data_IF_388998273660
#
_entry.id   IF_388998273660
#
_cell.length_a   1.000
_cell.length_b   1.000
_cell.length_c   1.000
_cell.angle_alpha   90.00
_cell.angle_beta   90.00
_cell.angle_gamma   90.00
#
_symmetry.space_group_name_H-M   'P 1'
#
loop_
_entity.id
_entity.type
_entity.pdbx_description
1 polymer ?
#
# COMPACT_ATOMS: atom_id res chain seq x y z
N UNK A 1 5.96 16.26 7.81
CA UNK A 1 5.74 15.43 8.57
C UNK A 1 5.29 13.77 7.33
N UNK A 2 5.93 12.77 8.42
CA UNK A 2 5.94 11.45 7.66
C UNK A 2 4.32 10.96 7.49
N UNK A 3 4.30 10.96 5.94
CA UNK A 3 2.97 10.03 5.59
C UNK A 3 3.29 8.42 5.85
N UNK A 4 2.40 8.16 6.30
CA UNK A 4 2.16 6.67 6.89
C UNK A 4 1.19 5.46 6.15
N UNK A 5 1.90 4.74 5.39
CA UNK A 5 0.81 3.45 5.11
C UNK A 5 -0.01 2.68 6.43
N UNK A 6 -1.39 2.97 6.79
CA UNK A 6 -2.34 2.13 7.38
C UNK A 6 -2.89 1.23 7.24
N UNK A 7 -2.97 0.32 7.73
CA UNK A 7 -4.04 -1.07 7.83
C UNK A 7 -4.27 -1.43 8.82
N UNK A 8 -5.70 -1.41 8.71
CA UNK A 8 -6.92 -1.79 10.03
C UNK A 8 -7.13 -3.28 9.72
N UNK A 9 -6.82 -3.73 10.32
CA UNK A 9 -6.98 -5.65 10.22
C UNK A 9 -8.64 -5.63 11.07
N UNK A 10 -9.60 -6.36 10.44
CA UNK A 10 -10.77 -6.91 11.80
C UNK A 10 -11.24 -7.99 11.12
N UNK A 11 -11.23 -8.69 12.52
CA UNK A 11 -11.46 -10.44 12.32
C UNK A 11 -13.19 -10.32 12.33
N UNK A 12 -13.98 -10.77 11.38
CA UNK A 12 -14.98 -10.98 11.72
C UNK A 12 -15.64 -12.33 11.68
N UNK A 13 -14.92 -13.17 11.27
CA UNK A 13 -14.88 -14.70 11.85
C UNK A 13 -15.26 -15.22 13.01
N UNK A 14 -15.56 -16.17 13.12
CA UNK A 14 -16.10 -17.09 14.80
C UNK A 14 -15.35 -17.36 15.53
N UNK A 15 -13.79 -17.20 15.10
CA UNK A 15 -13.31 -17.17 15.94
C UNK A 15 -11.59 -16.77 16.30
N UNK A 16 -10.88 -16.84 17.38
CA UNK A 16 -9.62 -16.60 17.38
C UNK A 16 -8.70 -16.74 16.00
N UNK A 17 -7.70 -15.44 15.47
CA UNK A 17 -7.44 -15.72 14.37
C UNK A 17 -5.81 -14.93 14.59
N UNK A 18 -5.04 -15.81 13.62
CA UNK A 18 -3.71 -14.84 13.90
C UNK A 18 -3.41 -14.31 12.54
N UNK A 19 -3.09 -13.23 12.33
CA UNK A 19 -2.76 -12.16 10.94
C UNK A 19 -1.51 -12.12 11.07
N UNK A 20 -0.66 -11.91 9.83
CA UNK A 20 0.70 -11.08 9.46
C UNK A 20 0.31 -10.47 8.23
N UNK A 21 1.39 -9.43 8.30
CA UNK A 21 1.58 -8.16 7.18
C UNK A 21 2.64 -8.71 6.28
N UNK A 22 3.03 -8.61 5.10
CA UNK A 22 3.83 -8.74 4.44
C UNK A 22 3.71 -7.73 3.23
N UNK A 23 5.08 -7.59 2.36
CA UNK A 23 4.92 -6.44 1.02
C UNK A 23 5.13 -7.42 -0.09
N UNK A 24 4.61 -7.24 -1.23
CA UNK A 24 5.51 -7.56 -2.49
C UNK A 24 6.60 -7.83 -2.94
N UNK A 25 7.42 -8.77 -2.86
CA UNK A 25 8.47 -8.43 -2.78
C UNK A 25 8.86 -7.39 -3.96
N UNK A 26 10.11 -6.63 -3.79
CA UNK A 26 11.04 -5.84 -4.65
C UNK A 26 11.63 -6.95 -5.89
N UNK A 27 11.46 -6.11 -7.09
CA UNK A 27 12.32 -6.40 -8.22
C UNK A 27 13.58 -6.77 -8.58
N UNK A 28 14.63 -7.43 -8.28
CA UNK A 28 16.15 -7.71 -8.17
C UNK A 28 16.66 -7.58 -9.28
N UNK A 29 17.14 -7.11 -9.98
CA UNK A 29 18.02 -6.98 -10.79
C UNK A 29 19.19 -8.67 -10.76
N UNK A 30 18.90 -9.24 -12.43
CA UNK A 30 19.90 -10.51 -12.49
C UNK A 30 19.22 -11.98 -12.37
N UNK A 31 18.36 -11.65 -11.45
CA UNK A 31 16.99 -13.10 -11.19
C UNK A 31 17.83 -13.86 -9.48
N UNK A 32 18.38 -13.20 -8.84
CA UNK A 32 18.75 -13.98 -7.91
C UNK A 32 17.20 -14.02 -7.11
N UNK A 33 17.83 -15.93 -5.91
CA UNK A 33 16.36 -15.99 -5.18
C UNK A 33 15.89 -14.81 -4.10
N UNK A 34 14.48 -14.16 -4.35
CA UNK A 34 14.46 -13.11 -3.48
C UNK A 34 13.18 -13.89 -2.36
N UNK A 35 13.87 -13.16 -1.54
CA UNK A 35 13.21 -13.41 0.01
C UNK A 35 12.60 -12.69 0.48
N UNK A 36 10.85 -12.97 1.24
CA UNK A 36 10.23 -11.90 1.82
C UNK A 36 10.38 -12.42 3.37
N UNK A 37 9.95 -11.57 4.14
CA UNK A 37 9.72 -11.54 5.67
C UNK A 37 8.34 -10.91 5.85
N UNK A 38 7.73 -11.42 7.16
CA UNK A 38 6.66 -10.73 7.55
C UNK A 38 6.89 -9.69 8.02
N UNK A 39 6.55 -8.56 8.18
CA UNK A 39 6.46 -6.93 8.32
C UNK A 39 6.22 -6.67 10.14
N UNK A 40 4.72 -7.61 10.26
CA UNK A 40 3.97 -7.57 11.05
C UNK A 40 3.10 -8.71 11.73
N UNK A 41 2.96 -9.19 12.67
CA UNK A 41 1.62 -10.13 12.94
C UNK A 41 1.31 -9.57 14.45
N UNK A 42 -0.46 -10.68 14.39
CA UNK A 42 -0.86 -10.25 15.78
C UNK A 42 -2.42 -11.10 16.06
N UNK A 43 -2.24 -11.83 17.30
CA UNK A 43 -3.86 -12.57 17.35
C UNK A 43 -4.73 -11.41 17.19
N UNK A 44 -6.08 -11.58 16.76
CA UNK A 44 -7.04 -11.21 16.56
C UNK A 44 -8.29 -11.74 17.48
N UNK A 45 -9.27 -11.42 18.48
CA UNK A 45 -10.80 -12.29 18.58
C UNK A 45 -11.56 -11.83 17.65
N UNK A 46 -12.74 -12.12 18.14
CA UNK A 46 -14.04 -11.80 16.66
C UNK A 46 -14.66 -11.08 17.27
N UNK A 47 -14.89 -10.12 16.02
CA UNK A 47 -15.34 -8.98 16.25
C UNK A 47 -16.82 -8.73 17.61
N UNK A 48 -17.11 -9.63 16.93
CA UNK A 48 -18.91 -10.30 17.95
C UNK A 48 -18.30 -10.83 19.63
N UNK A 49 -16.96 -10.87 19.80
CA UNK A 49 -17.11 -11.52 21.21
C UNK A 49 -15.72 -10.81 22.00
N UNK A 50 -15.55 -9.02 21.15
CA UNK A 50 -15.12 -8.06 21.60
C UNK A 50 -14.23 -6.99 21.05
N UNK A 51 -15.16 -6.96 19.67
CA UNK A 51 -14.40 -5.51 19.00
C UNK A 51 -13.26 -5.88 18.53
N UNK A 52 -11.84 -6.49 18.69
CA UNK A 52 -10.63 -6.38 18.64
C UNK A 52 -10.54 -6.21 17.26
N UNK A 53 -9.91 -4.90 16.69
CA UNK A 53 -9.15 -4.81 15.58
C UNK A 53 -7.50 -4.55 15.76
N UNK A 54 -7.14 -4.25 15.13
CA UNK A 54 -5.35 -4.36 14.92
C UNK A 54 -4.99 -3.51 13.46
N UNK A 55 -3.94 -2.92 13.97
CA UNK A 55 -3.29 -1.63 13.11
C UNK A 55 -1.70 -2.04 12.46
N UNK A 56 -1.70 -2.27 11.49
CA UNK A 56 -0.27 -2.12 11.14
C UNK A 56 0.07 -0.76 10.33
N UNK A 57 1.37 -0.30 11.00
CA UNK A 57 1.50 1.08 10.92
C UNK A 57 3.43 0.95 9.58
N UNK A 58 3.06 1.72 8.40
CA UNK A 58 4.80 1.90 8.06
C UNK A 58 4.59 3.14 7.58
N UNK A 59 6.49 3.64 8.17
CA UNK A 59 6.49 4.88 6.97
C UNK A 59 6.19 4.71 5.77
N UNK A 60 5.54 5.78 5.00
CA UNK A 60 6.01 6.22 3.13
C UNK A 60 7.43 6.62 3.10
N UNK A 61 8.34 5.93 3.15
CA UNK A 61 9.77 6.42 3.13
C UNK A 61 10.44 4.77 2.32
N UNK A 62 11.29 4.73 1.64
CA UNK A 62 12.34 3.93 1.10
C UNK A 62 13.43 3.63 1.93
N UNK A 63 13.70 2.62 2.38
CA UNK A 63 14.79 2.23 3.47
C UNK A 63 15.18 1.08 2.74
N UNK A 64 17.20 1.25 2.20
CA UNK A 64 17.81 0.26 1.71
C UNK A 64 18.52 -0.53 3.37
N UNK A 65 18.45 -1.59 3.09
CA UNK A 65 18.73 -2.25 4.54
C UNK A 65 19.80 -3.69 4.03
N UNK A 66 20.57 -3.69 4.58
CA UNK A 66 21.68 -4.95 4.90
C UNK A 66 21.02 -5.25 6.42
N UNK A 67 21.69 -6.75 6.32
CA UNK A 67 21.30 -7.34 7.20
C UNK A 67 22.64 -8.09 7.52
N UNK A 68 23.09 -8.42 8.36
CA UNK A 68 23.79 -10.09 8.97
C UNK A 68 23.06 -11.76 9.25
N UNK A 69 23.64 -12.00 7.88
CA UNK A 69 22.80 -13.92 8.68
C UNK A 69 23.33 -14.32 9.67
N UNK A 70 22.91 -15.31 10.14
CA UNK A 70 22.94 -15.85 11.31
C UNK A 70 22.66 -17.55 10.73
N UNK A 71 21.84 -18.02 9.58
CA UNK A 71 21.90 -19.21 8.70
C UNK A 71 21.65 -18.80 7.27
N UNK A 72 21.40 -19.39 6.57
CA UNK A 72 20.60 -19.02 5.37
C UNK A 72 19.24 -19.33 5.54
N UNK A 73 18.97 -18.20 4.61
CA UNK A 73 17.54 -17.80 5.17
C UNK A 73 16.74 -18.92 4.54
N UNK A 74 15.97 -19.28 5.42
CA UNK A 74 14.31 -20.76 5.12
C UNK A 74 13.54 -20.21 6.04
N UNK A 75 12.59 -20.51 4.68
CA UNK A 75 10.85 -20.10 5.01
C UNK A 75 10.90 -20.64 7.02
N UNK A 76 10.39 -19.68 7.86
CA UNK A 76 9.85 -19.66 8.97
C UNK A 76 11.20 -19.29 9.63
N UNK A 77 12.29 -19.33 9.49
CA UNK A 77 13.50 -18.91 10.28
C UNK A 77 13.47 -17.78 10.11
N UNK A 78 14.39 -16.98 11.19
CA UNK A 78 14.60 -15.42 11.42
C UNK A 78 15.32 -15.50 10.51
N UNK A 79 15.18 -14.19 9.72
CA UNK A 79 16.31 -13.04 8.06
C UNK A 79 17.72 -13.19 8.46
N UNK A 80 17.65 -12.80 9.90
CA UNK A 80 19.67 -12.16 10.57
C UNK A 80 18.86 -11.65 11.91
N UNK A 81 20.16 -10.63 12.32
CA UNK A 81 19.99 -10.13 13.46
C UNK A 81 20.39 -8.42 13.10
N UNK A 82 22.11 -8.36 13.16
CA UNK A 82 22.65 -6.86 13.25
C UNK A 82 21.89 -6.66 11.77
N UNK A 83 21.59 -5.37 11.66
CA UNK A 83 21.08 -5.01 10.29
C UNK A 83 21.27 -3.11 10.57
N UNK A 84 21.43 -2.61 9.57
CA UNK A 84 21.37 -0.92 9.03
C UNK A 84 20.54 -0.86 8.41
N UNK A 85 19.85 0.20 7.91
CA UNK A 85 18.82 1.18 7.42
C UNK A 85 19.41 2.22 6.54
N UNK A 86 18.81 2.78 5.54
CA UNK A 86 19.15 3.97 5.14
C UNK A 86 18.16 4.76 4.16
N UNK A 87 17.44 5.65 4.96
CA UNK A 87 16.69 6.27 3.72
C UNK A 87 16.70 6.35 2.32
N UNK A 88 16.15 6.38 1.53
CA UNK A 88 16.74 6.27 -0.02
C UNK A 88 15.91 6.96 -0.75
N UNK A 89 16.51 7.46 -1.88
CA UNK A 89 14.92 7.74 -3.20
C UNK A 89 15.55 6.80 -3.85
N UNK A 90 13.92 6.46 -5.23
CA UNK A 90 14.28 5.80 -6.46
C UNK A 90 14.95 7.07 -7.19
N UNK A 91 15.70 6.04 -8.49
CA UNK A 91 15.61 7.20 -9.61
C UNK A 91 14.51 7.26 -10.04
N UNK A 92 13.67 8.80 -10.79
CA UNK A 92 13.08 8.90 -11.33
C UNK A 92 12.90 8.75 -12.88
N UNK A 93 12.08 9.18 -13.40
CA UNK A 93 11.87 9.14 -14.64
C UNK A 93 11.50 10.64 -15.23
N UNK A 94 11.97 10.90 -16.35
CA UNK A 94 13.89 10.65 -16.68
C UNK A 94 14.60 10.89 -15.61
N UNK A 95 15.78 10.22 -15.58
CA UNK A 95 16.49 10.35 -14.48
C UNK A 95 17.54 11.72 -14.42
N UNK A 96 17.94 11.88 -13.16
CA UNK A 96 18.38 12.99 -12.97
C UNK A 96 19.59 12.65 -12.44
N UNK A 97 20.59 13.88 -12.08
CA UNK A 97 21.67 14.15 -11.26
C UNK A 97 21.54 14.45 -10.18
N UNK A 98 20.58 14.20 -9.31
CA UNK A 98 20.21 14.62 -7.92
C UNK A 98 19.56 13.75 -6.92
N UNK A 99 18.78 13.01 -7.30
CA UNK A 99 18.15 12.38 -6.62
C UNK A 99 19.39 11.15 -5.75
N UNK A 100 19.09 11.14 -4.52
CA UNK A 100 19.98 10.19 -4.09
C UNK A 100 19.57 9.14 -4.18
N UNK A 101 19.67 8.49 -5.42
CA UNK A 101 19.53 6.77 -5.23
C UNK A 101 20.78 5.46 -5.23
N UNK A 102 22.02 5.55 -4.63
CA UNK A 102 22.83 4.25 -4.02
C UNK A 102 23.57 4.71 -3.02
N UNK A 103 23.44 3.74 -2.19
CA UNK A 103 24.09 3.81 -0.62
C UNK A 103 25.25 2.79 -0.93
N UNK A 104 25.99 2.73 -0.24
CA UNK A 104 27.13 1.68 -0.15
C UNK A 104 26.75 0.83 1.30
N UNK A 105 27.38 -0.54 1.42
CA UNK A 105 27.11 -1.53 2.47
C UNK A 105 28.73 -0.93 3.26
N UNK A 106 28.67 -0.74 4.64
CA UNK A 106 30.13 -1.45 5.31
C UNK A 106 29.90 -2.08 6.22
N UNK A 107 30.82 -3.49 6.61
CA UNK A 107 31.43 -4.20 6.73
C UNK A 107 32.07 -4.11 7.84
N UNK A 108 33.36 -3.29 8.18
CA UNK A 108 33.78 -2.86 8.86
C UNK A 108 34.16 -1.36 9.69
N UNK A 109 33.85 -0.92 11.02
CA UNK A 109 34.64 -1.40 11.89
C UNK A 109 32.80 -2.36 12.19
N UNK A 110 31.73 -1.88 12.06
CA UNK A 110 30.66 -2.40 11.63
C UNK A 110 29.96 -2.78 10.38
N UNK A 111 28.80 -3.52 11.07
CA UNK A 111 27.57 -3.64 9.65
C UNK A 111 26.83 -1.93 9.38
N UNK A 112 26.58 -1.42 8.88
CA UNK A 112 26.03 0.09 8.06
C UNK A 112 25.91 0.08 6.90
N UNK A 113 25.24 1.20 6.59
CA UNK A 113 25.12 1.98 5.16
C UNK A 113 25.66 3.28 5.32
N UNK A 114 26.00 3.49 3.94
CA UNK A 114 26.52 5.34 4.11
C UNK A 114 25.26 5.98 3.79
N UNK A 115 25.49 7.28 3.91
CA UNK A 115 24.34 8.28 3.37
C UNK A 115 24.20 8.08 1.57
N UNK A 116 23.15 8.23 1.09
CA UNK A 116 23.09 7.71 0.21
C UNK A 116 23.32 9.18 -1.16
N UNK A 117 24.28 9.05 -2.01
CA UNK A 117 24.37 9.35 -3.33
C UNK A 117 23.81 9.62 -4.66
N UNK A 118 24.16 10.55 -5.54
CA UNK A 118 23.44 10.33 -6.68
C UNK A 118 24.32 9.31 -7.52
N UNK A 119 23.86 7.88 -8.08
CA UNK A 119 24.52 7.44 -9.19
C UNK A 119 23.98 7.39 -10.36
N UNK A 120 24.35 7.48 -11.83
CA UNK A 120 24.11 7.07 -12.89
C UNK A 120 23.73 6.13 -13.14
N UNK A 121 22.88 5.50 -14.04
CA UNK A 121 22.78 4.50 -14.55
C UNK A 121 21.83 3.22 -13.24
N UNK A 122 21.51 3.59 -12.55
CA UNK A 122 20.44 3.13 -11.84
C UNK A 122 19.38 3.21 -12.54
N UNK A 123 18.37 1.75 -12.39
CA UNK A 123 17.09 1.83 -12.89
C UNK A 123 16.37 2.60 -12.66
N UNK A 124 15.25 3.05 -13.81
CA UNK A 124 14.31 3.78 -12.76
C UNK A 124 13.58 3.22 -12.25
N UNK A 125 12.67 3.78 -10.97
CA UNK A 125 12.02 2.78 -9.89
C UNK A 125 12.78 2.31 -8.92
N UNK A 126 14.22 2.16 -8.91
CA UNK A 126 14.94 1.30 -8.58
C UNK A 126 16.06 2.43 -7.69
N UNK A 127 16.32 1.61 -6.58
CA UNK A 127 17.48 2.41 -5.92
C UNK A 127 19.01 0.53 -5.62
N UNK A 128 20.21 1.72 -5.87
CA UNK A 128 21.42 0.53 -5.55
C UNK A 128 21.47 0.47 -4.25
N UNK A 129 21.71 -0.98 -4.00
CA UNK A 129 23.02 -1.48 -2.95
C UNK A 129 24.54 -1.13 -3.04
N UNK A 130 25.50 -0.86 -3.12
CA UNK A 130 26.91 -1.58 -3.43
C UNK A 130 27.53 -2.28 -2.23
N UNK A 131 27.65 -3.54 -2.69
CA UNK A 131 28.40 -4.11 -1.38
C UNK A 131 29.39 -3.96 -1.39
N UNK A 132 30.62 -4.29 -0.39
CA UNK A 132 32.12 -3.87 -0.89
C UNK A 132 32.47 -5.27 -0.72
N UNK A 133 34.02 -5.32 -0.74
CA UNK A 133 34.66 -6.63 -0.31
C UNK A 133 34.46 -7.17 0.82
N UNK A 134 33.66 -8.70 1.18
CA UNK A 134 33.91 -9.46 2.21
C UNK A 134 34.19 -10.97 1.82
N UNK A 135 34.36 -11.78 3.14
CA UNK A 135 34.29 -13.31 2.61
C UNK A 135 32.79 -13.74 3.46
N UNK A 136 32.54 -13.77 1.88
CA UNK A 136 30.72 -14.93 1.93
C UNK A 136 30.27 -15.49 3.10
N UNK A 137 31.33 -16.94 3.04
CA UNK A 137 31.84 -18.26 3.67
C UNK A 137 31.89 -17.80 5.48
N UNK A 138 32.11 -16.83 5.35
CA UNK A 138 32.89 -16.26 6.89
C UNK A 138 31.45 -15.57 7.27
N UNK A 139 31.07 -14.69 6.84
CA UNK A 139 30.28 -13.68 6.81
C UNK A 139 29.26 -13.19 6.26
N UNK A 140 27.83 -14.32 5.85
CA UNK A 140 26.70 -13.75 5.06
C UNK A 140 26.25 -12.33 5.22
N UNK A 141 25.60 -12.07 3.93
CA UNK A 141 24.87 -11.18 3.96
C UNK A 141 23.51 -10.66 3.49
N UNK A 142 22.50 -9.89 3.82
CA UNK A 142 20.79 -10.03 3.59
C UNK A 142 21.47 -8.82 2.93
N UNK A 143 20.76 -8.28 1.80
CA UNK A 143 20.99 -6.58 1.12
C UNK A 143 19.42 -6.99 0.62
N UNK A 144 18.83 -5.65 0.22
CA UNK A 144 17.75 -5.16 0.09
C UNK A 144 16.26 -4.41 0.49
N UNK A 145 15.26 -4.19 0.43
CA UNK A 145 13.98 -3.59 0.97
C UNK A 145 13.69 -3.59 1.86
N UNK A 146 14.00 -2.53 2.89
CA UNK A 146 13.63 -2.48 4.52
C UNK A 146 11.97 -1.44 4.67
N UNK A 147 11.76 -1.86 5.38
CA UNK A 147 10.63 -1.27 5.93
C UNK A 147 11.03 -0.94 7.52
N UNK A 148 10.68 0.25 8.45
CA UNK A 148 10.31 0.52 9.41
C UNK A 148 9.55 0.96 10.07
N UNK A 149 8.84 0.68 11.37
CA UNK A 149 7.72 0.77 11.89
C UNK A 149 7.70 1.96 12.35
N UNK A 150 6.52 2.90 13.11
CA UNK A 150 6.73 4.10 13.85
C UNK A 150 7.63 4.48 15.10
N UNK A 151 7.79 2.80 15.62
CA UNK A 151 8.13 2.75 16.36
C UNK A 151 10.02 2.49 16.51
N UNK A 152 10.11 2.68 14.98
CA UNK A 152 11.86 2.61 14.86
C UNK A 152 12.28 1.17 14.56
N UNK A 153 11.74 0.06 14.85
CA UNK A 153 11.64 -1.78 14.07
C UNK A 153 12.04 -1.64 13.44
N UNK A 154 12.80 -2.41 12.85
CA UNK A 154 13.34 -2.88 11.24
C UNK A 154 13.35 -3.89 10.93
N UNK A 155 12.74 -3.97 9.56
CA UNK A 155 12.87 -5.59 8.89
C UNK A 155 13.33 -5.47 7.55
N UNK A 156 14.20 -6.47 7.01
CA UNK A 156 13.97 -6.03 5.73
C UNK A 156 12.86 -7.14 4.96
N UNK A 157 11.94 -6.44 4.03
CA UNK A 157 10.79 -6.93 3.62
C UNK A 157 11.00 -7.95 2.74
N UNK A 158 11.78 -7.72 1.79
CA UNK A 158 12.32 -8.46 0.99
C UNK A 158 13.63 -7.96 0.86
N UNK A 159 14.69 -9.07 0.34
CA UNK A 159 15.72 -8.93 0.18
C UNK A 159 16.73 -10.34 -0.88
N UNK A 160 17.96 -10.09 -0.96
CA UNK A 160 18.67 -11.16 -1.35
C UNK A 160 19.84 -11.64 -0.42
N UNK A 161 20.50 -12.85 -0.94
CA UNK A 161 21.86 -12.88 -0.06
C UNK A 161 23.02 -12.10 -0.64
N UNK A 162 23.42 -10.81 0.07
CA UNK A 162 24.39 -10.19 -0.54
C UNK A 162 25.45 -11.16 -1.19
N UNK A 163 26.32 -10.76 -2.38
CA UNK A 163 27.45 -10.80 -2.96
C UNK A 163 28.47 -10.20 -2.81
N UNK A 164 29.93 -10.24 -2.54
CA UNK A 164 30.56 -9.18 -2.45
C UNK A 164 31.13 -8.75 -3.69
N UNK A 165 31.22 -7.15 -3.60
CA UNK A 165 31.29 -6.35 -4.84
C UNK A 165 30.72 -6.45 -5.87
N UNK A 166 29.10 -6.42 -5.52
CA UNK A 166 27.83 -5.97 -6.16
C UNK A 166 27.53 -4.78 -5.96
N UNK A 167 26.63 -4.74 -7.57
CA UNK A 167 25.37 -4.01 -7.24
C UNK A 167 23.72 -4.49 -6.67
N UNK A 168 23.55 -4.01 -5.98
CA UNK A 168 22.01 -4.82 -5.82
C UNK A 168 20.92 -3.66 -6.00
N UNK A 169 20.46 -3.84 -7.50
CA UNK A 169 19.00 -2.74 -7.53
C UNK A 169 17.82 -3.41 -7.28
N UNK A 170 16.96 -2.86 -6.56
CA UNK A 170 16.31 -2.84 -6.07
C UNK A 170 14.78 -2.08 -6.27
N UNK A 171 14.05 -2.53 -7.16
CA UNK A 171 12.83 -1.78 -7.45
C UNK A 171 11.53 -2.27 -6.19
N UNK A 172 11.16 -1.44 -5.52
CA UNK A 172 10.39 -1.46 -5.11
C UNK A 172 8.83 -1.85 -5.17
N UNK A 173 7.97 -2.72 -4.67
CA UNK A 173 6.42 -2.61 -4.86
C UNK A 173 5.78 -2.29 -4.02
N UNK A 174 4.79 -1.01 -4.13
CA UNK A 174 3.90 -0.46 -3.04
C UNK A 174 2.64 -1.23 -2.91
N UNK A 175 2.95 -2.76 -2.92
CA UNK A 175 1.58 -3.83 -2.44
C UNK A 175 1.76 -4.42 -1.26
N UNK A 176 0.75 -4.32 -0.30
CA UNK A 176 0.53 -4.97 1.05
C UNK A 176 -0.29 -6.75 1.06
N UNK A 177 -0.03 -7.26 1.75
CA UNK A 177 -0.51 -8.71 1.63
C UNK A 177 -0.84 -8.62 3.00
N UNK A 178 -2.48 -9.01 3.33
CA UNK A 178 -2.71 -9.40 5.18
C UNK A 178 -3.03 -11.25 4.77
N UNK A 179 -2.93 -12.14 5.70
CA UNK A 179 -2.89 -13.49 5.50
C UNK A 179 -3.35 -13.74 7.27
N UNK A 180 -3.94 -15.05 7.54
CA UNK A 180 -4.17 -15.41 8.32
C UNK A 180 -3.06 -16.86 8.76
N UNK A 181 -2.35 -16.92 9.91
CA UNK A 181 -1.08 -17.59 10.16
C UNK A 181 -0.01 -16.91 10.63
N UNK A 182 1.16 -17.21 11.61
CA UNK A 182 2.00 -17.24 12.83
C UNK A 182 3.52 -16.54 12.43
N UNK A 183 3.42 -16.09 11.40
CA UNK A 183 5.21 -15.78 10.99
C UNK A 183 5.00 -14.18 11.69
N UNK A 184 5.68 -14.59 12.52
CA UNK A 184 6.45 -13.68 13.10
C UNK A 184 7.23 -12.71 12.40
N UNK A 185 7.07 -10.99 12.50
CA UNK A 185 8.33 -10.03 12.19
C UNK A 185 9.73 -10.07 11.92
N UNK A 186 10.45 -10.12 10.84
CA UNK A 186 11.69 -10.87 10.50
C UNK A 186 12.06 -12.29 9.85
N UNK A 187 10.70 -12.71 10.51
CA UNK A 187 10.64 -14.38 9.66
C UNK A 187 10.55 -14.47 8.34
N UNK A 188 11.42 -15.15 7.69
CA UNK A 188 11.27 -15.71 6.03
C UNK A 188 9.94 -16.09 5.81
N UNK A 189 8.74 -15.67 4.71
CA UNK A 189 7.77 -16.05 4.74
C UNK A 189 7.87 -17.28 3.62
N UNK A 190 6.75 -18.24 3.42
CA UNK A 190 6.52 -18.17 1.31
C UNK A 190 5.92 -17.50 1.12
N UNK A 191 6.25 -16.71 0.18
CA UNK A 191 5.59 -15.33 -0.61
C UNK A 191 4.92 -16.42 -1.39
N UNK A 192 4.92 -17.11 -2.20
CA UNK A 192 3.71 -17.68 -3.11
C UNK A 192 2.69 -18.48 -2.92
N UNK A 193 2.71 -18.93 -1.53
CA UNK A 193 1.70 -19.72 -0.79
C UNK A 193 1.36 -18.74 -0.28
N UNK A 194 1.41 -17.55 0.99
CA UNK A 194 0.95 -16.60 1.50
C UNK A 194 -0.10 -16.07 0.81
N UNK A 195 0.65 -15.39 -0.53
CA UNK A 195 -0.58 -14.11 -1.33
C UNK A 195 -1.52 -15.14 -1.79
N UNK A 196 -1.39 -16.00 -2.16
CA UNK A 196 -2.53 -16.42 -3.28
C UNK A 196 -3.78 -16.61 -2.83
N UNK A 197 -4.26 -16.42 -1.31
CA UNK A 197 -5.50 -15.92 -0.67
C UNK A 197 -5.37 -14.90 0.34
N UNK A 198 -4.59 -13.92 0.07
CA UNK A 198 -4.10 -12.76 1.18
C UNK A 198 -5.18 -11.89 0.67
N UNK A 199 -5.72 -10.72 1.50
CA UNK A 199 -6.10 -9.70 1.36
C UNK A 199 -4.72 -8.59 0.48
N UNK A 200 -5.34 -7.89 -0.61
CA UNK A 200 -4.95 -7.57 -1.08
C UNK A 200 -4.73 -5.57 -0.81
N UNK A 201 -3.60 -4.88 -0.32
CA UNK A 201 -3.77 -3.45 -0.51
C UNK A 201 -2.81 -2.71 -1.07
N UNK A 202 -3.74 -2.57 -2.53
CA UNK A 202 -3.04 -2.02 -3.33
C UNK A 202 -2.31 -0.25 -3.46
N UNK A 203 -1.37 0.33 -3.02
CA UNK A 203 -0.81 1.30 -2.71
C UNK A 203 -0.08 2.13 -3.91
N UNK A 204 0.29 1.44 -4.67
CA UNK A 204 0.76 1.79 -6.35
C UNK A 204 -0.55 2.44 -7.15
N UNK A 205 -1.65 2.97 -6.51
CA UNK A 205 -3.05 3.55 -7.03
C UNK A 205 -2.91 5.02 -6.27
N UNK A 206 -2.05 5.26 -5.30
CA UNK A 206 -2.16 6.30 -4.16
C UNK A 206 -3.12 6.83 -2.99
N UNK A 207 -3.40 5.11 -2.71
CA UNK A 207 -4.30 4.54 -1.15
C UNK A 207 -3.17 4.55 0.09
N UNK A 208 -3.48 4.95 0.62
CA UNK A 208 -2.54 4.73 2.06
C UNK A 208 -3.24 4.14 3.44
N UNK A 209 -4.63 4.41 3.34
CA UNK A 209 -5.49 3.57 4.41
C UNK A 209 -6.06 2.41 3.95
N UNK A 210 -6.23 1.31 4.67
CA UNK A 210 -6.89 0.11 4.22
C UNK A 210 -8.01 -0.57 5.12
N UNK A 211 -9.11 -0.75 5.20
CA UNK A 211 -9.90 -1.46 6.28
C UNK A 211 -9.58 -3.05 5.47
N UNK A 212 -9.12 -4.09 6.17
CA UNK A 212 -8.89 -5.16 5.71
C UNK A 212 -9.71 -6.22 6.66
N UNK A 213 -10.79 -6.92 6.00
CA UNK A 213 -12.04 -7.87 7.16
C UNK A 213 -11.72 -8.83 6.46
N UNK A 214 -11.42 -9.54 7.72
CA UNK A 214 -11.46 -11.53 7.19
C UNK A 214 -12.91 -12.13 7.93
N UNK A 215 -14.01 -12.36 6.72
CA UNK A 215 -14.97 -13.31 6.88
C UNK A 215 -15.08 -14.08 7.03
N UNK A 216 -16.65 -14.86 7.79
CA UNK A 216 -16.70 -15.66 8.39
C UNK A 216 -16.71 -17.10 7.71
N UNK A 217 -17.03 -17.20 6.25
CA UNK A 217 -16.56 -17.74 5.09
C UNK A 217 -15.37 -18.17 4.90
N UNK A 218 -14.54 -17.09 5.17
CA UNK A 218 -12.93 -17.50 5.16
C UNK A 218 -12.01 -16.24 3.67
N UNK A 219 -13.35 -15.55 3.35
CA UNK A 219 -12.94 -14.33 2.06
C UNK A 219 -12.52 -13.19 2.77
N UNK A 220 -11.95 -12.44 2.14
CA UNK A 220 -11.33 -11.12 2.41
C UNK A 220 -12.40 -9.85 2.11
N UNK A 221 -12.70 -8.63 2.62
CA UNK A 221 -13.13 -7.40 2.56
C UNK A 221 -12.16 -6.31 2.48
N UNK A 222 -11.76 -5.37 1.40
CA UNK A 222 -10.42 -4.57 1.22
C UNK A 222 -11.47 -3.30 1.47
N UNK A 223 -11.01 -2.13 1.90
CA UNK A 223 -11.95 -0.89 1.91
C UNK A 223 -10.21 0.13 1.60
N UNK A 224 -10.15 0.60 0.67
CA UNK A 224 -9.31 1.45 0.02
C UNK A 224 -9.46 3.00 0.78
N UNK A 225 -8.55 4.04 0.76
CA UNK A 225 -8.54 5.47 1.01
C UNK A 225 -7.66 6.30 0.91
N UNK A 226 -7.44 7.32 0.07
CA UNK A 226 -5.85 8.44 -0.02
C UNK A 226 -5.98 9.13 1.59
N UNK A 227 -4.34 9.91 1.56
CA UNK A 227 -4.45 10.50 2.74
C UNK A 227 -5.77 11.27 3.01
N UNK A 228 -6.25 11.13 3.68
CA UNK A 228 -7.02 12.60 4.42
C UNK A 228 -6.27 13.68 4.66
N UNK A 229 -5.90 14.49 3.97
CA UNK A 229 -5.44 15.98 4.58
C UNK A 229 -5.64 16.36 5.15
N UNK A 230 -5.23 16.38 6.40
CA UNK A 230 -5.65 16.98 8.00
C UNK A 230 -5.70 18.61 7.13
N UNK A 231 -6.59 19.45 7.74
CA UNK A 231 -7.30 20.58 7.08
C UNK A 231 -6.51 21.54 6.36
N UNK A 232 -6.23 21.79 5.30
CA UNK A 232 -5.73 23.42 4.90
C UNK A 232 -4.57 23.38 3.80
N UNK A 233 -5.08 22.91 2.77
CA UNK A 233 -4.24 23.69 1.53
C UNK A 233 -4.73 23.82 0.39
N UNK A 234 -4.95 24.34 -0.52
CA UNK A 234 -5.69 24.03 -1.88
C UNK A 234 -5.06 23.34 -3.19
N UNK A 235 -5.51 22.48 -3.23
CA UNK A 235 -5.65 21.90 -4.87
C UNK A 235 -4.46 21.39 -6.07
N UNK A 236 -4.65 20.62 -7.14
CA UNK A 236 -4.36 20.34 -8.21
C UNK A 236 -3.09 19.69 -8.26
N UNK A 237 -2.74 18.55 -8.78
CA UNK A 237 -3.52 17.88 -10.03
C UNK A 237 -2.92 16.48 -10.35
N UNK A 238 -3.76 15.40 -11.23
CA UNK A 238 -3.19 14.57 -11.78
C UNK A 238 -4.23 13.31 -12.58
N UNK A 239 -3.48 14.22 -13.83
CA UNK A 239 -4.25 14.00 -15.40
C UNK A 239 -4.19 12.34 -15.67
N UNK A 240 -5.06 11.60 -15.92
CA UNK A 240 -5.14 9.88 -16.35
C UNK A 240 -5.77 10.58 -17.77
N UNK A 241 -5.41 9.77 -18.57
CA UNK A 241 -5.93 9.83 -20.47
C UNK A 241 -6.55 8.37 -19.96
N UNK A 242 -7.88 8.76 -21.11
CA UNK A 242 -8.32 7.40 -21.42
C UNK A 242 -7.76 6.39 -21.65
N UNK A 243 -8.31 5.41 -21.42
CA UNK A 243 -8.03 4.05 -22.11
C UNK A 243 -9.33 3.54 -21.71
N UNK A 244 -10.08 2.83 -22.36
CA UNK A 244 -11.64 2.64 -23.54
C UNK A 244 -11.91 1.27 -22.39
N UNK A 245 -13.02 1.23 -22.00
CA UNK A 245 -14.32 0.17 -22.12
C UNK A 245 -13.48 -1.30 -21.47
N UNK A 246 -13.88 -1.54 -20.10
CA UNK A 246 -14.29 -2.53 -19.30
C UNK A 246 -15.56 -2.33 -18.62
N UNK A 247 -16.40 -3.53 -19.11
CA UNK A 247 -18.09 -3.31 -18.17
C UNK A 247 -17.60 -4.06 -16.93
N UNK A 248 -17.96 -3.39 -16.21
CA UNK A 248 -18.08 -3.38 -14.50
C UNK A 248 -19.14 -4.55 -14.15
N UNK A 249 -19.27 -5.43 -13.21
CA UNK A 249 -20.07 -6.43 -12.97
C UNK A 249 -20.93 -5.73 -11.64
N UNK A 250 -22.61 -5.73 -11.79
CA UNK A 250 -23.43 -5.14 -11.41
C UNK A 250 -23.57 -5.83 -9.89
N UNK A 251 -22.20 -5.37 -8.93
CA UNK A 251 -22.77 -5.42 -7.21
C UNK A 251 -21.38 -4.12 -7.27
N UNK A 252 -21.24 -2.88 -8.23
CA UNK A 252 -20.81 -2.27 -7.26
C UNK A 252 -21.74 -1.22 -6.33
N UNK A 253 -21.16 -1.20 -5.08
CA UNK A 253 -21.44 -0.54 -3.90
C UNK A 253 -22.15 0.63 -4.17
N UNK A 254 -23.33 0.93 -3.82
CA UNK A 254 -23.64 3.20 -4.35
C UNK A 254 -22.74 3.41 -3.44
N UNK A 255 -22.18 3.99 -4.34
CA UNK A 255 -20.81 5.61 -3.74
C UNK A 255 -21.42 6.94 -3.99
N UNK A 256 -22.40 6.92 -4.89
CA UNK A 256 -23.14 8.46 -4.82
C UNK A 256 -23.91 8.95 -4.01
N UNK A 257 -24.30 9.84 -3.09
CA UNK A 257 -25.60 10.40 -2.43
C UNK A 257 -25.89 11.62 -3.05
N UNK A 258 -27.08 11.93 -3.14
CA UNK A 258 -27.55 13.43 -3.71
C UNK A 258 -28.63 13.38 -2.72
N UNK A 259 -28.15 15.10 -1.85
CA UNK A 259 -29.15 15.46 -1.17
C UNK A 259 -30.20 16.48 -1.50
N UNK A 260 -31.25 17.08 -0.95
CA UNK A 260 -32.25 18.17 -1.56
C UNK A 260 -31.15 19.61 -1.68
N UNK A 261 -31.38 20.35 -1.80
CA UNK A 261 -30.27 21.59 -1.84
C UNK A 261 -30.03 21.88 -0.59
N UNK A 262 -30.47 22.12 0.41
CA UNK A 262 -30.24 22.30 1.51
C UNK A 262 -29.34 21.62 2.46
N UNK A 263 -28.90 20.68 1.44
CA UNK A 263 -27.92 19.11 2.37
C UNK A 263 -28.43 18.60 3.27
N UNK A 264 -29.90 18.68 3.96
CA UNK A 264 -30.03 18.56 5.22
C UNK A 264 -31.11 16.89 4.86
N UNK A 265 -31.36 16.22 3.50
CA UNK A 265 -31.90 14.79 3.66
C UNK A 265 -30.97 14.48 2.43
N UNK A 266 -30.71 13.03 2.48
CA UNK A 266 -30.26 12.37 1.54
C UNK A 266 -31.79 12.11 0.49
N UNK A 267 -31.80 12.30 -0.62
CA UNK A 267 -32.79 11.88 -1.65
C UNK A 267 -33.19 11.04 -2.03
N UNK A 268 -31.48 10.64 -2.88
CA UNK A 268 -31.55 9.36 -3.72
C UNK A 268 -30.24 9.03 -3.97
N UNK A 269 -29.67 7.59 -4.05
CA UNK A 269 -28.73 7.12 -4.12
C UNK A 269 -28.09 6.51 -5.56
N UNK A 270 -26.65 6.38 -5.84
CA UNK A 270 -26.33 6.34 -7.06
C UNK A 270 -24.65 5.43 -7.25
N UNK A 271 -24.39 5.44 -8.03
CA UNK A 271 -23.19 4.70 -9.08
C UNK A 271 -22.51 6.01 -9.58
N UNK A 272 -21.30 7.16 -9.25
CA UNK A 272 -20.64 7.91 -9.85
C UNK A 272 -19.48 6.93 -10.15
N UNK A 273 -19.03 7.44 -11.60
CA UNK A 273 -17.20 6.98 -11.53
C UNK A 273 -16.31 7.98 -11.08
N UNK A 274 -16.89 9.28 -10.53
CA UNK A 274 -16.43 10.52 -10.06
C UNK A 274 -17.16 11.14 -9.52
N UNK A 275 -16.40 12.58 -9.12
CA UNK A 275 -17.38 13.41 -8.71
C UNK A 275 -16.83 15.06 -9.13
N UNK A 276 -16.35 14.86 -10.53
CA UNK A 276 -16.14 16.09 -10.94
C UNK A 276 -17.09 16.50 -11.70
N UNK A 277 -17.13 17.96 -12.32
CA UNK A 277 -18.00 18.74 -13.08
C UNK A 277 -18.18 18.16 -14.19
N UNK A 278 -18.85 18.06 -14.80
CA UNK A 278 -20.07 17.42 -14.48
C UNK A 278 -20.04 16.00 -14.21
N UNK A 279 -20.99 15.77 -12.96
CA UNK A 279 -20.98 14.32 -12.47
C UNK A 279 -22.22 13.79 -12.71
N UNK A 280 -22.16 12.38 -13.42
CA UNK A 280 -23.16 11.58 -13.88
C UNK A 280 -23.22 10.69 -12.68
N UNK A 281 -24.82 10.41 -12.23
CA UNK A 281 -24.86 9.53 -10.72
C UNK A 281 -25.60 8.54 -11.62
N UNK A 282 -25.41 7.20 -11.95
CA UNK A 282 -26.02 6.27 -12.74
C UNK A 282 -26.55 5.60 -11.49
N UNK A 283 -27.76 4.25 -12.09
CA UNK A 283 -28.65 3.65 -10.94
C UNK A 283 -28.92 4.26 -9.99
N UNK A 284 -29.74 5.49 -9.90
CA UNK A 284 -30.41 6.34 -9.08
C UNK A 284 -31.36 5.50 -8.43
N UNK A 285 -31.34 5.35 -7.06
CA UNK A 285 -32.20 4.83 -6.35
C UNK A 285 -33.35 5.60 -5.85
N UNK A 286 -33.66 6.47 -6.72
CA UNK A 286 -34.89 7.22 -6.67
C UNK A 286 -35.13 8.88 -7.08
N UNK A 287 -34.78 7.92 -8.94
CA UNK A 287 -34.83 9.34 -9.97
C UNK A 287 -35.99 10.11 -9.98
N UNK A 288 -37.23 9.61 -9.62
CA UNK A 288 -38.68 10.51 -9.02
C UNK A 288 -38.31 11.34 -8.24
N UNK A 289 -37.57 11.96 -7.64
CA UNK A 289 -37.46 13.18 -6.41
C UNK A 289 -36.41 13.87 -7.26
N UNK A 290 -35.53 13.89 -8.53
CA UNK A 290 -34.66 14.70 -9.00
C UNK A 290 -35.21 15.69 -10.37
N UNK A 291 -35.28 16.69 -10.82
CA UNK A 291 -35.87 17.57 -11.41
C UNK A 291 -34.67 18.30 -12.01
N UNK A 292 -35.35 18.02 -14.12
CA UNK A 292 -34.41 19.16 -14.32
C UNK A 292 -34.06 21.05 -14.28
N UNK A 293 -32.76 21.15 -13.97
CA UNK A 293 -32.85 22.24 -13.54
C UNK A 293 -32.85 22.75 -11.91
N UNK A 294 -32.98 21.94 -11.42
CA UNK A 294 -32.94 22.31 -9.84
C UNK A 294 -31.55 21.65 -9.31
N UNK A 295 -31.31 22.08 -7.99
CA UNK A 295 -30.13 22.28 -7.47
C UNK A 295 -29.96 21.16 -6.05
N UNK A 296 -28.81 20.41 -6.61
CA UNK A 296 -28.55 19.10 -5.14
C UNK A 296 -27.29 19.55 -4.75
N UNK A 297 -27.31 18.89 -4.11
CA UNK A 297 -25.98 18.79 -2.65
C UNK A 297 -25.55 17.44 -2.71
N UNK A 298 -24.78 17.11 -4.00
CA UNK A 298 -24.34 15.74 -4.95
C UNK A 298 -22.44 15.41 -4.20
N UNK A 299 -22.60 13.81 -4.09
CA UNK A 299 -20.68 13.82 -3.27
C UNK A 299 -21.09 12.82 -3.01
N UNK A 300 -19.67 11.64 -2.50
CA UNK A 300 -19.55 10.57 -2.14
C UNK A 300 -20.23 10.05 -0.82
N UNK A 301 -20.68 8.85 -0.43
CA UNK A 301 -21.24 8.58 0.56
C UNK A 301 -20.32 9.16 2.01
N UNK A 302 -21.41 9.98 2.72
CA UNK A 302 -21.35 10.84 3.69
C UNK A 302 -19.67 11.75 4.00
N UNK A 303 -19.50 11.80 2.46
CA UNK A 303 -18.33 13.15 1.79
C UNK A 303 -18.55 14.12 1.84
N UNK A 304 -17.96 15.03 0.78
CA UNK A 304 -18.03 16.39 0.88
C UNK A 304 -18.71 16.43 -0.41
N UNK A 305 -20.52 17.62 -0.21
CA UNK A 305 -21.36 17.60 -1.05
C UNK A 305 -21.13 18.70 -1.74
N UNK A 306 -21.60 18.83 -3.07
CA UNK A 306 -21.19 20.52 -3.82
C UNK A 306 -21.92 20.29 -4.47
N UNK A 307 -22.73 21.90 -4.13
CA UNK A 307 -24.57 22.20 -5.01
C UNK A 307 -24.23 22.52 -6.11
N UNK A 308 -25.03 21.35 -7.23
CA UNK A 308 -24.70 21.63 -8.88
C UNK A 308 -26.27 21.47 -9.10
N UNK A 309 -26.25 21.78 -10.16
CA UNK A 309 -27.84 21.94 -11.02
C UNK A 309 -27.68 20.79 -11.76
N UNK A 310 -29.18 20.07 -12.24
CA UNK A 310 -29.32 18.82 -12.25
C UNK A 310 -29.51 19.56 -13.81
N UNK A 311 -28.68 18.83 -15.27
CA UNK A 311 -28.36 19.88 -16.44
C UNK A 311 -29.23 18.13 -17.53
N UNK A 312 -29.57 16.98 -16.63
CA UNK A 312 -29.92 16.02 -17.89
C UNK A 312 -30.54 15.04 -17.19
N UNK A 313 -31.72 13.92 -16.93
CA UNK A 313 -32.17 13.08 -16.68
C UNK A 313 -32.54 11.92 -17.49
N UNK A 314 -32.23 11.12 -17.85
CA UNK A 314 -32.37 9.64 -18.56
C UNK A 314 -32.64 8.55 -17.84
N UNK A 315 -33.87 8.13 -17.39
CA UNK A 315 -34.76 7.18 -16.77
C UNK A 315 -33.39 7.52 -15.31
N UNK A 316 -32.82 6.20 -14.85
CA UNK A 316 -32.01 6.20 -13.53
C UNK A 316 -30.46 6.48 -13.77
N UNK A 317 -30.76 7.64 -14.63
CA UNK A 317 -29.11 8.50 -14.67
C UNK A 317 -29.41 9.58 -14.40
N UNK A 318 -28.70 10.76 -13.76
CA UNK A 318 -29.11 12.14 -13.86
C UNK A 318 -27.31 12.34 -14.01
N UNK A 319 -27.34 13.81 -14.48
CA UNK A 319 -26.12 14.63 -14.43
C UNK A 319 -26.03 15.50 -13.73
N UNK A 320 -25.46 15.97 -13.26
CA UNK A 320 -25.14 17.92 -12.42
C UNK A 320 -23.91 18.47 -12.71
N UNK A 321 -24.21 19.91 -13.34
CA UNK A 321 -22.87 20.92 -13.36
C UNK A 321 -22.81 21.57 -12.34
#
# INVERSE_FOLDING_TARGET
MSTLYTIHIVNNSSAFQNFFVFQKPAIYVGGPTVYSNSLWSQGILPSSQGGSSATFLMLQQYYAGVQQQINPPVVGGVSGYSSAIQPINLTPQPPDTTTKNTTSMIVSPGLGLTPPINTSGVQTGAFRITTPTFNPTLTPYNGGLASQSPTGAVTLSSFIVAQPNQNIDCQPVLQFYVQTGTYTPGTVINFTTSSANAAVCDATTGYVTFIVAYNVDGTWSVTSSAPTQLMGQARISASAKAHDSAAFPSDALLNAEIKNEAGTAVISTGLAANFNAPVTVQNLSNPGVIHLHDEYQVGPNGGPYVGRMCINIAGTTATFQ
#
